data_IF_538532767869
#
_entry.id   IF_538532767869
#
_cell.length_a   1.000
_cell.length_b   1.000
_cell.length_c   1.000
_cell.angle_alpha   90.00
_cell.angle_beta   90.00
_cell.angle_gamma   90.00
#
_symmetry.space_group_name_H-M   'P 1'
#
loop_
_entity.id
_entity.type
_entity.pdbx_description
1 polymer ?
#
# COMPACT_ATOMS: atom_id res chain seq x y z
N UNK A 1 -5.59 -13.46 23.74
CA UNK A 1 -6.77 -11.79 23.74
C UNK A 1 -7.15 -10.81 22.23
N UNK A 2 -6.11 -10.47 21.87
CA UNK A 2 -5.99 -10.30 20.85
C UNK A 2 -6.36 -10.98 18.81
N UNK A 3 -6.32 -12.15 19.44
CA UNK A 3 -6.60 -13.38 18.67
C UNK A 3 -7.96 -13.66 19.13
N UNK A 4 -8.68 -13.37 20.00
CA UNK A 4 -10.05 -13.59 20.12
C UNK A 4 -10.83 -12.24 19.08
N UNK A 5 -10.43 -11.12 19.58
CA UNK A 5 -10.43 -10.12 19.41
C UNK A 5 -11.09 -9.90 17.39
N UNK A 6 -9.78 -10.42 16.90
CA UNK A 6 -9.62 -10.65 15.24
C UNK A 6 -10.74 -11.53 15.13
N UNK A 7 -11.13 -12.88 15.62
CA UNK A 7 -12.17 -13.64 15.57
C UNK A 7 -13.60 -13.08 15.75
N UNK A 8 -14.13 -12.65 16.46
CA UNK A 8 -14.72 -12.00 16.56
C UNK A 8 -15.31 -10.65 15.76
N UNK A 9 -13.96 -9.98 15.49
CA UNK A 9 -14.60 -9.06 13.68
C UNK A 9 -14.66 -9.69 12.23
N UNK A 10 -13.71 -11.01 12.82
CA UNK A 10 -14.39 -11.60 11.34
C UNK A 10 -15.41 -11.91 11.50
N UNK A 11 -15.81 -12.72 12.11
CA UNK A 11 -17.70 -13.31 12.57
C UNK A 11 -18.73 -12.84 12.48
N UNK A 12 -18.78 -11.07 13.35
CA UNK A 12 -19.76 -10.08 13.13
C UNK A 12 -19.22 -9.74 11.01
N UNK A 13 -18.02 -10.16 10.57
CA UNK A 13 -18.59 -9.51 9.00
C UNK A 13 -19.01 -10.42 8.40
N UNK A 14 -18.76 -11.63 8.65
CA UNK A 14 -19.76 -12.88 7.91
C UNK A 14 -21.37 -13.16 8.33
N UNK A 15 -21.48 -12.46 9.41
CA UNK A 15 -22.73 -12.87 10.34
C UNK A 15 -23.34 -11.59 9.18
N UNK A 16 -22.73 -10.15 9.55
CA UNK A 16 -23.61 -9.63 8.19
C UNK A 16 -23.61 -9.90 6.78
N UNK A 17 -22.93 -10.73 6.36
CA UNK A 17 -22.75 -10.78 4.98
C UNK A 17 -24.38 -11.89 4.61
N UNK A 18 -24.34 -13.04 5.67
CA UNK A 18 -25.44 -14.01 5.80
C UNK A 18 -26.93 -13.45 5.34
N UNK A 19 -27.00 -12.95 6.72
CA UNK A 19 -28.49 -12.45 6.63
C UNK A 19 -29.03 -11.17 5.39
N UNK A 20 -27.74 -10.96 4.51
CA UNK A 20 -28.41 -10.20 3.06
C UNK A 20 -28.97 -11.21 2.32
N UNK A 21 -29.15 -12.81 2.45
CA UNK A 21 -29.56 -13.46 1.16
C UNK A 21 -30.77 -13.91 1.71
N UNK A 22 -31.42 -13.73 2.93
CA UNK A 22 -32.42 -14.34 3.38
C UNK A 22 -33.79 -13.49 3.55
N UNK A 23 -34.18 -13.29 2.22
CA UNK A 23 -36.09 -13.12 1.83
C UNK A 23 -36.15 -12.64 -0.05
N UNK A 24 -36.17 -13.84 -0.32
CA UNK A 24 -37.23 -14.05 -1.54
C UNK A 24 -37.62 -15.31 -1.54
N UNK A 25 -38.85 -15.17 -1.01
CA UNK A 25 -39.70 -16.25 -1.22
C UNK A 25 -40.28 -16.31 -2.31
N UNK A 26 -40.44 -16.86 -3.74
CA UNK A 26 -40.74 -16.78 -4.59
C UNK A 26 -42.04 -17.89 -4.89
N UNK A 27 -43.09 -18.27 -4.88
CA UNK A 27 -44.20 -19.00 -4.79
C UNK A 27 -44.24 -19.14 -6.40
N UNK A 28 -43.98 -20.93 -6.26
CA UNK A 28 -43.86 -21.60 -7.30
C UNK A 28 -45.45 -21.66 -7.82
N UNK A 29 -46.00 -22.00 -8.92
CA UNK A 29 -46.76 -22.92 -9.65
C UNK A 29 -46.39 -24.15 -10.32
N UNK A 30 -46.95 -25.10 -10.00
CA UNK A 30 -47.34 -26.80 -10.31
C UNK A 30 -47.75 -26.42 -11.54
N UNK A 31 -46.75 -27.30 -12.45
CA UNK A 31 -47.17 -27.56 -14.00
C UNK A 31 -45.95 -29.42 -14.10
N UNK A 32 -46.72 -30.50 -14.43
CA UNK A 32 -45.89 -31.44 -14.76
C UNK A 32 -46.27 -31.79 -15.91
N UNK A 33 -44.70 -31.79 -16.64
CA UNK A 33 -44.50 -32.07 -17.88
C UNK A 33 -42.97 -33.41 -17.90
N UNK A 34 -43.08 -34.17 -18.89
CA UNK A 34 -42.25 -35.44 -19.47
C UNK A 34 -41.34 -35.00 -20.13
N UNK A 35 -39.88 -35.49 -19.29
CA UNK A 35 -39.24 -35.98 -20.56
C UNK A 35 -38.16 -34.99 -21.67
N UNK A 36 -36.71 -35.14 -21.02
CA UNK A 36 -35.99 -35.15 -21.54
C UNK A 36 -34.52 -35.76 -21.27
N UNK A 37 -34.03 -36.23 -20.92
CA UNK A 37 -32.92 -35.96 -20.01
C UNK A 37 -31.38 -36.06 -21.45
N UNK A 38 -31.21 -34.34 -20.68
CA UNK A 38 -30.15 -33.78 -21.82
C UNK A 38 -29.36 -33.58 -20.55
N UNK A 39 -28.01 -33.53 -20.33
CA UNK A 39 -26.95 -33.36 -19.77
C UNK A 39 -26.62 -31.96 -19.16
N UNK A 40 -27.52 -31.19 -18.10
CA UNK A 40 -27.67 -30.03 -18.06
C UNK A 40 -25.90 -29.95 -16.68
N UNK A 41 -24.88 -29.68 -17.71
CA UNK A 41 -24.02 -28.85 -16.70
C UNK A 41 -23.60 -28.25 -16.97
N UNK A 42 -25.04 -27.12 -16.33
CA UNK A 42 -24.63 -25.63 -16.23
C UNK A 42 -24.61 -25.31 -14.85
N UNK A 43 -23.27 -24.48 -15.04
CA UNK A 43 -22.89 -23.36 -14.68
C UNK A 43 -23.05 -23.18 -13.00
N UNK A 44 -23.60 -23.68 -12.02
CA UNK A 44 -23.09 -23.39 -10.44
C UNK A 44 -21.25 -22.68 -10.50
N UNK A 45 -21.51 -21.66 -10.33
CA UNK A 45 -20.80 -20.43 -10.31
C UNK A 45 -20.70 -19.34 -10.81
N UNK A 46 -22.40 -18.06 -10.12
CA UNK A 46 -22.52 -16.84 -10.59
C UNK A 46 -22.07 -15.89 -9.17
N UNK A 47 -22.01 -16.62 -8.08
CA UNK A 47 -21.74 -15.89 -6.87
C UNK A 47 -20.53 -15.29 -6.62
N UNK A 48 -19.25 -15.79 -6.97
CA UNK A 48 -17.91 -15.42 -6.61
C UNK A 48 -17.59 -14.08 -7.64
N UNK A 49 -18.26 -14.67 -9.28
CA UNK A 49 -17.40 -13.72 -10.14
C UNK A 49 -18.71 -11.92 -10.03
N UNK A 50 -19.77 -12.18 -9.25
CA UNK A 50 -20.05 -11.28 -8.85
C UNK A 50 -19.87 -10.46 -7.62
N UNK A 51 -19.36 -11.36 -6.80
CA UNK A 51 -18.64 -10.82 -5.39
C UNK A 51 -17.06 -9.94 -6.11
N UNK A 52 -16.26 -10.74 -6.94
CA UNK A 52 -14.85 -9.92 -7.57
C UNK A 52 -15.42 -8.62 -8.25
N UNK A 53 -16.13 -8.68 -8.92
CA UNK A 53 -16.28 -7.93 -9.83
C UNK A 53 -16.95 -6.14 -8.78
N UNK A 54 -17.74 -6.63 -7.99
CA UNK A 54 -18.28 -5.42 -7.45
C UNK A 54 -16.85 -5.33 -5.91
N UNK A 55 -15.60 -5.64 -5.95
CA UNK A 55 -14.96 -5.94 -5.08
C UNK A 55 -13.64 -5.00 -6.20
N UNK A 56 -13.80 -5.53 -6.97
CA UNK A 56 -13.10 -4.56 -7.97
C UNK A 56 -13.24 -3.05 -8.28
N UNK A 57 -14.49 -2.44 -8.40
CA UNK A 57 -14.86 -1.42 -9.03
C UNK A 57 -14.69 -0.87 -7.71
N UNK A 58 -14.83 -0.89 -6.75
CA UNK A 58 -14.84 -0.85 -5.29
C UNK A 58 -13.28 -0.01 -4.75
N UNK A 59 -12.40 -1.20 -5.48
CA UNK A 59 -11.07 -1.02 -5.08
C UNK A 59 -10.65 0.38 -6.17
N UNK A 60 -10.82 -0.06 -7.18
CA UNK A 60 -10.57 0.91 -8.33
C UNK A 60 -10.72 2.80 -8.25
N UNK A 61 -11.46 2.64 -7.33
CA UNK A 61 -12.18 4.36 -7.24
C UNK A 61 -11.36 4.68 -6.43
N UNK A 62 -10.29 4.56 -5.28
CA UNK A 62 -9.26 4.74 -4.12
C UNK A 62 -7.93 4.38 -4.37
N UNK A 63 -6.95 4.64 -4.82
CA UNK A 63 -5.86 4.39 -4.60
C UNK A 63 -5.52 3.86 -2.84
N UNK A 64 -5.80 4.60 -1.97
CA UNK A 64 -5.43 4.35 -1.06
C UNK A 64 -5.94 3.43 -0.23
N UNK A 65 -7.62 3.29 -0.45
CA UNK A 65 -8.63 2.20 -0.31
C UNK A 65 -8.10 0.67 -0.56
N UNK A 66 -7.59 0.90 -1.70
CA UNK A 66 -7.10 -0.30 -2.29
C UNK A 66 -5.79 -1.12 -1.62
N UNK A 67 -5.24 0.29 -0.85
CA UNK A 67 -4.09 -0.52 -0.19
C UNK A 67 -3.87 -1.40 1.27
N UNK A 68 -5.24 -0.25 1.75
CA UNK A 68 -5.60 -0.47 3.34
C UNK A 68 -6.15 -1.71 3.33
N UNK A 69 -6.91 -2.31 2.17
CA UNK A 69 -7.69 -3.49 1.93
C UNK A 69 -6.91 -4.46 1.67
N UNK A 70 -5.44 -4.12 0.68
CA UNK A 70 -4.45 -5.47 0.80
C UNK A 70 -3.44 -5.07 2.00
N UNK A 71 -3.45 -4.46 2.53
CA UNK A 71 -2.26 -4.55 3.62
C UNK A 71 -3.07 -5.23 5.45
N UNK A 72 -4.73 -5.40 5.21
CA UNK A 72 -5.17 -6.39 5.89
C UNK A 72 -4.64 -8.02 5.35
N UNK A 73 -4.87 -7.79 3.96
CA UNK A 73 -5.12 -9.52 3.52
C UNK A 73 -3.60 -9.32 3.79
N UNK A 74 -2.84 -9.38 3.81
CA UNK A 74 -0.65 -9.56 4.04
C UNK A 74 -0.88 -9.87 5.87
N UNK A 75 -1.30 -8.67 5.94
CA UNK A 75 -1.44 -9.41 7.96
C UNK A 75 -2.08 -10.75 8.13
N UNK A 76 -3.30 -10.90 7.06
CA UNK A 76 -4.06 -12.46 7.58
C UNK A 76 -3.43 -13.11 7.03
N UNK A 77 -2.45 -12.98 5.92
CA UNK A 77 -1.74 -14.23 5.51
C UNK A 77 -0.66 -14.46 6.17
N UNK A 78 0.25 -13.36 6.37
CA UNK A 78 1.36 -13.12 7.66
C UNK A 78 0.64 -14.56 8.93
N UNK A 79 -0.37 -14.10 9.59
CA UNK A 79 -1.12 -14.86 10.41
C UNK A 79 -1.15 -16.48 9.85
N UNK A 80 -1.44 -16.59 9.08
CA UNK A 80 -1.59 -18.08 8.24
C UNK A 80 0.06 -18.70 8.19
N UNK A 81 0.38 -18.02 7.55
CA UNK A 81 2.21 -18.53 7.68
C UNK A 81 2.86 -18.82 8.63
N UNK A 82 2.39 -17.72 9.90
CA UNK A 82 3.02 -17.98 11.39
C UNK A 82 2.51 -19.55 11.82
N UNK A 83 1.17 -20.36 11.39
CA UNK A 83 0.79 -21.41 11.98
C UNK A 83 1.94 -22.58 11.85
N UNK A 84 1.92 -22.64 10.19
CA UNK A 84 2.84 -23.69 9.31
C UNK A 84 4.15 -24.00 9.72
N UNK A 85 4.83 -22.48 9.42
CA UNK A 85 6.00 -22.11 9.64
C UNK A 85 7.37 -22.84 10.81
N UNK A 86 8.15 -24.15 10.15
CA UNK A 86 8.53 -24.95 11.16
C UNK A 86 10.10 -24.76 10.21
N UNK A 87 11.16 -24.10 11.18
CA UNK A 87 12.44 -23.57 10.35
C UNK A 87 13.15 -25.46 10.37
N UNK A 88 13.58 -25.72 9.30
CA UNK A 88 14.51 -26.73 9.73
C UNK A 88 15.83 -26.47 10.39
N UNK A 89 16.22 -27.69 10.98
CA UNK A 89 17.63 -28.01 11.69
C UNK A 89 18.60 -28.36 10.80
N UNK A 90 19.24 -27.56 9.59
CA UNK A 90 19.76 -27.46 9.04
C UNK A 90 20.64 -26.56 7.97
N UNK A 91 21.57 -25.81 8.65
CA UNK A 91 22.02 -24.62 8.74
C UNK A 91 22.37 -24.22 7.31
N UNK A 92 22.94 -25.06 6.63
CA UNK A 92 22.73 -24.76 5.19
C UNK A 92 21.33 -24.60 4.57
N UNK A 93 20.54 -24.47 4.37
CA UNK A 93 19.29 -24.80 3.94
C UNK A 93 18.11 -23.60 4.80
N UNK A 94 18.48 -23.02 6.08
CA UNK A 94 17.86 -21.94 6.73
C UNK A 94 17.19 -20.76 5.74
N UNK A 95 18.36 -20.17 5.48
CA UNK A 95 18.20 -19.34 4.44
C UNK A 95 17.49 -19.14 3.41
N UNK A 96 17.72 -20.53 2.53
CA UNK A 96 17.10 -20.71 1.10
C UNK A 96 16.04 -21.27 1.60
N UNK A 97 15.44 -21.92 2.70
CA UNK A 97 14.01 -22.17 3.02
C UNK A 97 13.21 -20.63 3.49
N UNK A 98 14.12 -19.87 3.92
CA UNK A 98 13.22 -18.91 4.69
C UNK A 98 12.77 -17.69 3.37
N UNK A 99 13.85 -17.86 2.17
CA UNK A 99 13.74 -16.60 1.30
C UNK A 99 12.51 -16.53 0.59
N UNK A 100 11.48 -17.75 -0.21
CA UNK A 100 10.52 -17.93 -0.29
C UNK A 100 9.48 -17.29 0.00
N UNK A 101 9.47 -16.99 1.37
CA UNK A 101 8.41 -16.48 1.74
C UNK A 101 8.42 -15.04 2.45
N UNK A 102 9.47 -14.58 2.17
CA UNK A 102 9.91 -13.11 2.05
C UNK A 102 9.66 -12.70 0.64
N UNK A 103 10.30 -12.90 -0.48
CA UNK A 103 10.12 -13.10 -1.95
C UNK A 103 8.68 -13.35 -2.58
N UNK A 104 8.34 -14.58 -2.71
CA UNK A 104 6.95 -14.61 -3.31
C UNK A 104 6.14 -13.56 -3.06
N UNK A 105 5.54 -13.59 -1.51
CA UNK A 105 4.03 -12.70 -1.41
C UNK A 105 4.87 -11.54 -1.77
N UNK A 106 6.17 -10.87 -1.53
CA UNK A 106 6.48 -9.11 -1.80
C UNK A 106 6.11 -9.54 -3.72
N UNK A 107 6.89 -10.49 -4.10
CA UNK A 107 6.53 -10.37 -5.64
C UNK A 107 5.00 -9.87 -5.85
N UNK A 108 4.36 -11.36 -5.22
CA UNK A 108 2.60 -11.41 -6.04
C UNK A 108 2.47 -9.95 -5.24
N UNK A 109 2.57 -9.77 -4.57
CA UNK A 109 1.21 -8.21 -3.88
C UNK A 109 2.28 -7.05 -4.93
N UNK A 110 3.62 -7.00 -5.33
CA UNK A 110 3.26 -5.83 -6.29
C UNK A 110 3.12 -6.07 -7.63
N UNK A 111 3.25 -7.62 -8.33
CA UNK A 111 2.32 -7.79 -9.79
C UNK A 111 0.65 -7.52 -9.30
N UNK A 112 0.22 -8.00 -8.44
CA UNK A 112 -1.16 -7.59 -8.30
C UNK A 112 -1.74 -6.11 -8.01
N UNK A 113 -1.15 -5.33 -7.55
CA UNK A 113 -0.87 -3.54 -7.26
C UNK A 113 -0.78 -3.17 -8.77
N UNK A 114 0.62 -3.71 -9.63
CA UNK A 114 0.80 -3.41 -10.71
C UNK A 114 -0.35 -3.61 -11.86
N UNK A 115 -0.79 -4.46 -11.97
CA UNK A 115 -1.84 -5.43 -12.45
C UNK A 115 -3.35 -4.42 -12.32
N UNK A 116 -3.26 -4.51 -11.26
CA UNK A 116 -5.00 -2.99 -11.19
C UNK A 116 -4.91 -2.06 -11.55
N UNK A 117 -3.50 -1.33 -11.22
CA UNK A 117 -3.34 0.00 -11.78
C UNK A 117 -3.10 0.19 -13.31
N UNK A 118 -2.45 -1.00 -13.98
CA UNK A 118 -1.31 -0.90 -15.56
C UNK A 118 -2.80 -0.74 -16.25
N UNK A 119 -4.29 -1.56 -15.86
CA UNK A 119 -5.42 -0.70 -16.98
C UNK A 119 -5.44 0.62 -17.26
N UNK A 120 -5.98 0.91 -16.32
CA UNK A 120 -5.64 2.47 -16.60
C UNK A 120 -5.21 3.16 -17.29
N UNK A 121 -4.25 2.80 -17.93
CA UNK A 121 -3.00 3.64 -19.13
C UNK A 121 -4.04 3.70 -20.48
N UNK A 122 -4.94 2.18 -20.67
CA UNK A 122 -4.76 2.79 -22.33
C UNK A 122 -5.64 3.33 -22.41
N UNK A 123 -6.86 3.71 -21.12
CA UNK A 123 -7.96 4.80 -21.82
C UNK A 123 -7.43 6.05 -21.66
N UNK A 124 -6.96 6.40 -21.50
CA UNK A 124 -6.20 8.11 -21.16
C UNK A 124 -5.72 8.13 -22.27
N UNK A 125 -4.95 6.93 -22.78
CA UNK A 125 -4.21 7.65 -24.75
C UNK A 125 -5.10 7.60 -25.58
N UNK A 126 -6.40 7.00 -25.42
CA UNK A 126 -7.13 7.46 -26.60
C UNK A 126 -7.88 8.57 -26.60
N UNK A 127 -8.16 8.75 -25.85
CA UNK A 127 -8.87 10.23 -25.19
C UNK A 127 -8.20 11.62 -25.17
N UNK A 128 -7.10 11.90 -24.90
CA UNK A 128 -5.61 12.95 -25.12
C UNK A 128 -5.60 12.66 -26.96
N UNK A 129 -5.72 11.58 -28.05
CA UNK A 129 -5.45 11.74 -29.00
C UNK A 129 -6.55 11.97 -30.08
N UNK A 130 -7.85 12.42 -29.20
CA UNK A 130 -8.79 12.51 -30.11
C UNK A 130 -9.06 14.45 -30.26
N UNK A 131 -8.53 14.62 -28.74
CA UNK A 131 -8.45 16.26 -28.45
C UNK A 131 -7.33 17.02 -29.56
N UNK A 132 -6.32 16.24 -29.87
CA UNK A 132 -5.17 17.37 -30.40
C UNK A 132 -5.60 16.94 -31.93
N UNK A 133 -6.22 16.07 -32.33
CA UNK A 133 -6.69 15.69 -33.66
C UNK A 133 -7.74 17.09 -33.95
N UNK A 134 -8.60 17.43 -33.59
CA UNK A 134 -9.69 18.57 -33.30
C UNK A 134 -8.79 19.96 -33.59
N UNK A 135 -8.05 20.22 -32.45
CA UNK A 135 -7.70 22.01 -32.35
C UNK A 135 -6.43 21.98 -33.18
N UNK A 136 -5.73 20.97 -33.96
CA UNK A 136 -5.26 22.01 -35.04
C UNK A 136 -6.10 21.94 -36.65
N UNK A 137 -6.93 21.53 -36.49
CA UNK A 137 -8.24 21.11 -37.81
C UNK A 137 -8.78 23.01 -37.86
N UNK A 138 -8.72 23.28 -36.79
CA UNK A 138 -9.10 24.93 -36.45
C UNK A 138 -8.57 26.35 -36.95
N UNK A 139 -6.94 25.76 -36.73
CA UNK A 139 -6.31 27.04 -37.31
C UNK A 139 -5.80 27.12 -38.64
N UNK A 140 -6.08 26.41 -39.53
CA UNK A 140 -6.18 26.45 -40.62
C UNK A 140 -6.90 26.74 -41.45
N UNK A 141 -8.08 27.16 -41.02
CA UNK A 141 -9.45 27.45 -41.64
C UNK A 141 -9.33 29.33 -41.73
N UNK A 142 -8.60 29.84 -40.96
CA UNK A 142 -8.55 31.52 -41.18
C UNK A 142 -7.35 32.25 -41.75
N UNK A 143 -6.98 31.80 -42.94
CA UNK A 143 -5.89 32.28 -43.19
C UNK A 143 -5.80 33.00 -44.41
N UNK A 144 -7.13 32.80 -44.94
CA UNK A 144 -7.29 33.39 -46.45
C UNK A 144 -8.41 34.27 -46.61
N UNK A 145 -7.99 35.61 -45.83
CA UNK A 145 -9.12 36.50 -46.46
C UNK A 145 -8.68 38.26 -46.54
N UNK A 146 -8.61 38.98 -47.87
CA UNK A 146 -8.05 40.23 -47.84
C UNK A 146 -6.10 40.71 -47.86
N UNK A 147 -5.64 40.02 -49.09
CA UNK A 147 -4.61 41.40 -50.08
C UNK A 147 -5.50 42.71 -50.18
N UNK A 148 -5.37 43.49 -49.56
CA UNK A 148 -5.23 44.89 -50.22
C UNK A 148 -3.93 45.72 -50.35
N UNK A 149 -3.07 46.33 -50.80
CA UNK A 149 -2.37 46.94 -51.02
C UNK A 149 -1.94 48.52 -50.56
N UNK A 150 -0.76 48.77 -50.46
CA UNK A 150 -0.07 49.74 -49.82
C UNK A 150 0.25 50.59 -48.46
N UNK A 151 0.79 50.54 -47.69
CA UNK A 151 1.59 51.71 -47.61
C UNK A 151 2.65 51.65 -46.37
N UNK A 152 3.60 52.05 -46.06
CA UNK A 152 4.78 52.19 -45.78
C UNK A 152 6.09 51.32 -44.81
N UNK A 153 7.20 51.47 -45.39
CA UNK A 153 8.61 50.54 -45.47
C UNK A 153 9.14 50.55 -44.22
N UNK A 154 8.49 50.95 -42.50
CA UNK A 154 9.08 51.30 -41.79
C UNK A 154 8.65 50.27 -40.53
N UNK A 155 7.87 49.09 -40.91
CA UNK A 155 7.06 48.46 -39.60
C UNK A 155 8.34 47.07 -39.89
N UNK A 156 9.18 46.62 -39.97
CA UNK A 156 10.10 45.48 -40.66
C UNK A 156 10.84 45.15 -39.53
N UNK A 157 11.24 46.14 -38.00
CA UNK A 157 11.79 45.31 -36.58
C UNK A 157 10.73 45.14 -35.70
N UNK A 158 9.33 45.45 -35.93
CA UNK A 158 8.93 45.28 -34.58
C UNK A 158 8.28 43.39 -34.73
N UNK A 159 8.17 43.10 -35.88
CA UNK A 159 7.36 42.04 -36.03
C UNK A 159 8.57 40.50 -36.31
N UNK A 160 10.21 40.82 -36.05
CA UNK A 160 11.33 40.12 -35.51
C UNK A 160 10.88 39.58 -34.35
N UNK A 161 10.50 40.80 -33.14
CA UNK A 161 10.97 40.61 -31.65
C UNK A 161 9.03 39.23 -31.43
N UNK A 162 8.33 39.72 -31.94
CA UNK A 162 7.04 39.44 -31.61
C UNK A 162 6.95 37.51 -31.93
N UNK A 163 7.94 37.03 -32.70
CA UNK A 163 7.80 35.66 -33.14
C UNK A 163 8.92 35.00 -32.17
N UNK A 164 9.79 35.25 -31.33
CA UNK A 164 10.65 34.77 -30.63
C UNK A 164 9.94 34.68 -28.88
N UNK A 165 8.81 35.48 -28.59
CA UNK A 165 8.24 35.14 -27.44
C UNK A 165 6.99 34.07 -27.83
N UNK A 166 6.72 33.74 -29.07
CA UNK A 166 5.62 32.71 -29.14
C UNK A 166 6.46 31.51 -28.90
N UNK A 167 7.76 31.49 -30.09
CA UNK A 167 8.72 29.76 -29.45
C UNK A 167 8.82 29.61 -28.36
N UNK A 168 9.40 30.27 -27.38
CA UNK A 168 9.42 30.18 -26.26
C UNK A 168 8.87 30.06 -25.18
N UNK A 169 7.18 30.17 -25.58
CA UNK A 169 6.28 29.81 -24.31
C UNK A 169 5.83 28.30 -25.26
N UNK A 170 5.96 27.96 -26.17
CA UNK A 170 5.54 26.23 -26.61
C UNK A 170 6.61 25.32 -26.38
N UNK A 171 7.57 25.77 -25.82
CA UNK A 171 8.95 24.98 -25.43
C UNK A 171 8.50 24.42 -23.82
N UNK A 172 8.03 26.22 -23.28
CA UNK A 172 7.51 25.12 -21.71
C UNK A 172 6.74 24.71 -21.39
N UNK A 173 5.38 24.70 -22.28
CA UNK A 173 3.95 24.04 -22.58
C UNK A 173 4.91 22.82 -22.87
N UNK A 174 5.77 22.32 -23.64
CA UNK A 174 6.13 21.19 -23.57
C UNK A 174 6.39 20.08 -22.40
N UNK A 175 7.89 21.25 -22.16
CA UNK A 175 8.53 20.69 -20.31
C UNK A 175 7.44 19.90 -19.57
N UNK A 176 6.63 21.26 -19.17
CA UNK A 176 5.41 20.95 -18.15
C UNK A 176 4.85 19.67 -18.50
N UNK A 177 4.12 19.59 -19.07
CA UNK A 177 3.66 18.00 -19.99
C UNK A 177 4.68 16.50 -19.65
N UNK A 178 5.79 16.80 -19.74
CA UNK A 178 6.64 15.96 -19.39
C UNK A 178 6.85 15.62 -18.22
N UNK A 179 7.28 16.80 -17.43
CA UNK A 179 7.30 16.58 -16.08
C UNK A 179 6.16 15.78 -15.02
N UNK A 180 4.88 16.67 -15.97
CA UNK A 180 3.58 15.67 -15.21
C UNK A 180 3.36 14.05 -15.63
N UNK A 181 4.06 13.59 -16.78
CA UNK A 181 3.57 12.44 -17.18
C UNK A 181 4.94 11.61 -16.55
N UNK A 182 6.11 12.24 -16.46
CA UNK A 182 6.96 11.44 -15.73
C UNK A 182 6.70 11.38 -13.71
N UNK A 183 6.02 12.31 -12.92
CA UNK A 183 5.58 12.70 -11.59
C UNK A 183 4.69 11.42 -11.51
N UNK A 184 3.47 11.70 -12.87
CA UNK A 184 2.37 10.61 -12.16
C UNK A 184 3.15 8.35 -12.61
N UNK A 185 3.42 8.41 -13.21
CA UNK A 185 4.34 7.26 -14.15
C UNK A 185 5.26 6.99 -12.40
N UNK A 186 6.01 7.27 -11.76
CA UNK A 186 6.66 7.68 -10.71
C UNK A 186 5.75 7.22 -9.29
N UNK A 187 4.76 7.99 -9.41
CA UNK A 187 3.44 7.56 -8.15
C UNK A 187 2.96 6.71 -7.99
N UNK A 188 2.57 6.24 -9.75
CA UNK A 188 2.31 4.80 -9.79
C UNK A 188 3.42 3.78 -9.31
N UNK A 189 4.59 3.65 -9.46
CA UNK A 189 5.45 2.84 -8.96
C UNK A 189 6.03 2.53 -7.93
N UNK A 190 5.77 3.64 -7.48
CA UNK A 190 6.01 3.67 -5.59
C UNK A 190 4.85 3.10 -4.94
N UNK A 191 3.48 3.60 -5.33
CA UNK A 191 2.44 2.82 -5.12
C UNK A 191 2.07 1.59 -4.97
N UNK A 192 2.90 0.70 -6.04
CA UNK A 192 2.62 -0.80 -6.56
C UNK A 192 3.94 -1.39 -5.59
N UNK A 193 5.20 -0.63 -5.13
CA UNK A 193 6.15 -1.58 -3.94
C UNK A 193 5.42 -1.36 -2.93
N UNK A 194 4.84 -0.43 -2.47
CA UNK A 194 4.24 0.12 -1.09
C UNK A 194 4.01 -1.82 -0.38
N UNK A 195 3.24 -2.29 -0.90
CA UNK A 195 2.60 -3.82 -0.29
C UNK A 195 3.72 -4.87 0.03
N UNK A 196 5.10 -4.72 -1.13
CA UNK A 196 6.12 -5.09 -0.73
C UNK A 196 7.50 -5.03 0.48
N UNK A 197 7.49 -3.74 0.44
CA UNK A 197 7.84 -3.23 1.11
C UNK A 197 7.07 -3.44 2.95
N UNK A 198 5.75 -3.15 2.60
CA UNK A 198 4.83 -3.33 3.96
C UNK A 198 5.22 -4.81 4.87
N UNK A 199 5.08 -5.94 2.93
CA UNK A 199 5.27 -7.14 3.75
C UNK A 199 6.39 -7.89 4.22
N UNK A 200 7.56 -7.22 3.84
CA UNK A 200 9.17 -7.51 4.23
C UNK A 200 9.01 -6.76 5.61
N UNK A 201 8.35 -5.55 5.89
CA UNK A 201 8.39 -5.12 7.10
C UNK A 201 7.52 -5.76 8.02
N UNK A 202 6.42 -6.56 7.90
CA UNK A 202 5.72 -7.45 8.52
C UNK A 202 6.74 -8.61 9.27
N UNK A 203 7.18 -9.42 8.17
CA UNK A 203 8.12 -9.98 8.53
C UNK A 203 9.56 -9.93 9.71
N UNK A 204 9.67 -8.61 9.42
CA UNK A 204 10.96 -8.18 9.99
C UNK A 204 10.48 -8.01 11.88
N UNK A 205 9.49 -7.76 11.96
CA UNK A 205 8.49 -7.47 12.96
C UNK A 205 8.47 -9.23 13.78
N UNK A 206 7.85 -10.06 13.05
CA UNK A 206 7.53 -11.02 13.44
C UNK A 206 9.27 -11.90 13.96
N UNK A 207 10.26 -11.80 13.29
CA UNK A 207 11.49 -12.10 13.90
C UNK A 207 11.82 -13.18 13.50
N UNK A 208 11.01 -14.41 13.51
CA UNK A 208 10.91 -15.50 13.65
C UNK A 208 11.77 -16.50 12.46
N UNK A 209 11.61 -15.84 11.41
CA UNK A 209 12.10 -15.93 9.83
C UNK A 209 13.49 -15.53 10.10
N UNK A 210 13.70 -14.48 10.67
CA UNK A 210 15.32 -13.74 10.88
C UNK A 210 15.61 -14.95 11.69
N UNK A 211 15.57 -14.81 12.58
CA UNK A 211 16.14 -16.11 13.64
C UNK A 211 16.58 -17.51 13.23
N UNK A 212 15.11 -18.07 12.01
CA UNK A 212 15.48 -19.01 10.96
C UNK A 212 16.93 -18.68 10.41
N UNK A 213 16.63 -18.14 9.65
CA UNK A 213 17.81 -17.59 8.45
C UNK A 213 18.95 -17.45 9.13
N UNK A 214 19.29 -16.82 10.26
CA UNK A 214 20.99 -16.97 10.75
C UNK A 214 20.92 -17.69 11.69
N UNK A 215 20.39 -18.85 11.54
CA UNK A 215 20.86 -19.91 12.97
C UNK A 215 21.56 -20.62 12.11
N UNK A 216 22.83 -21.06 12.45
CA UNK A 216 24.03 -21.70 11.39
C UNK A 216 24.30 -23.19 12.30
N UNK A 217 22.98 -23.33 13.21
CA UNK A 217 23.87 -24.99 14.31
C UNK A 217 22.52 -26.26 13.77
N UNK A 218 23.32 -27.47 13.22
CA UNK A 218 21.85 -28.26 13.04
C UNK A 218 21.41 -28.65 14.45
N UNK A 219 20.13 -29.35 14.62
CA UNK A 219 19.82 -29.76 15.88
C UNK A 219 18.41 -30.53 15.43
N UNK A 220 17.58 -31.05 16.73
CA UNK A 220 16.53 -31.77 16.38
C UNK A 220 15.34 -30.44 16.55
N UNK A 221 14.22 -30.92 16.03
CA UNK A 221 13.01 -30.11 15.99
C UNK A 221 12.37 -30.44 17.50
N UNK A 222 12.18 -29.45 18.05
CA UNK A 222 11.30 -29.62 20.00
C UNK A 222 10.25 -28.80 20.08
N UNK A 223 9.04 -29.16 19.71
CA UNK A 223 7.97 -28.51 19.99
C UNK A 223 7.44 -28.12 21.44
N UNK A 224 7.94 -27.38 22.34
CA UNK A 224 7.89 -27.06 23.95
C UNK A 224 6.74 -27.16 23.56
N UNK A 225 5.74 -27.87 24.88
CA UNK A 225 4.44 -28.07 24.62
C UNK A 225 3.90 -26.59 26.16
N UNK A 226 5.20 -26.46 26.34
CA UNK A 226 5.25 -25.19 28.00
C UNK A 226 5.01 -24.06 27.85
N UNK A 227 5.39 -23.71 26.28
CA UNK A 227 5.93 -22.49 25.40
C UNK A 227 5.44 -22.10 24.64
N UNK A 228 4.20 -22.75 24.18
CA UNK A 228 3.13 -22.76 23.31
C UNK A 228 3.21 -21.71 21.57
N UNK A 229 4.48 -21.45 21.71
CA UNK A 229 4.51 -20.81 20.80
C UNK A 229 6.05 -20.39 19.65
N UNK A 230 6.99 -21.16 20.72
CA UNK A 230 8.34 -21.04 20.12
C UNK A 230 8.64 -22.13 19.94
N UNK A 231 8.06 -23.36 18.18
CA UNK A 231 9.08 -24.18 18.00
C UNK A 231 10.35 -23.76 17.23
N UNK A 232 11.56 -24.07 17.90
CA UNK A 232 12.54 -24.32 17.78
C UNK A 232 13.60 -25.29 17.40
N UNK A 233 15.05 -25.07 16.76
CA UNK A 233 16.11 -26.61 16.87
C UNK A 233 17.00 -26.27 17.83
N UNK A 234 16.24 -27.20 18.79
CA UNK A 234 17.24 -27.64 20.01
C UNK A 234 18.75 -28.19 19.64
N UNK A 235 19.81 -27.81 19.43
CA UNK A 235 21.40 -28.37 19.28
C UNK A 235 21.28 -30.10 20.01
N UNK A 236 21.92 -31.22 18.80
CA UNK A 236 22.07 -32.28 19.19
C UNK A 236 22.61 -32.90 19.90
N UNK A 237 24.07 -32.28 19.86
CA UNK A 237 25.39 -32.80 20.35
C UNK A 237 26.31 -31.89 20.94
N UNK A 238 25.83 -31.53 21.74
CA UNK A 238 26.49 -30.31 23.11
C UNK A 238 26.38 -30.77 24.72
N UNK A 239 27.03 -30.71 25.49
CA UNK A 239 26.83 -30.42 26.75
C UNK A 239 25.96 -29.07 26.59
N UNK A 240 25.24 -29.03 28.16
CA UNK A 240 23.93 -28.25 28.55
C UNK A 240 24.37 -26.88 28.73
N UNK A 241 25.92 -26.11 28.56
CA UNK A 241 26.88 -25.31 28.47
C UNK A 241 26.26 -24.62 27.17
N UNK A 242 26.29 -25.38 26.23
CA UNK A 242 26.04 -24.29 24.95
C UNK A 242 24.67 -24.26 24.66
N UNK A 243 23.44 -24.88 24.93
CA UNK A 243 22.30 -25.03 24.83
C UNK A 243 21.55 -23.11 25.03
N UNK A 244 21.88 -23.11 26.22
CA UNK A 244 21.82 -21.61 26.70
C UNK A 244 22.82 -20.64 26.54
N UNK A 245 23.58 -20.58 25.62
CA UNK A 245 24.18 -19.81 25.32
C UNK A 245 23.77 -19.32 23.86
N UNK A 246 23.14 -20.70 22.81
CA UNK A 246 22.26 -20.47 21.66
C UNK A 246 21.03 -19.92 21.93
N UNK A 247 20.47 -19.88 22.90
CA UNK A 247 19.02 -19.28 23.38
C UNK A 247 19.32 -18.25 23.27
N UNK A 248 20.10 -17.81 23.95
CA UNK A 248 20.31 -16.34 24.61
C UNK A 248 20.98 -15.74 22.95
N UNK A 249 21.41 -16.55 22.30
CA UNK A 249 22.27 -15.43 20.86
C UNK A 249 20.64 -15.56 19.54
N UNK A 250 20.07 -16.60 20.10
CA UNK A 250 18.29 -16.59 19.08
C UNK A 250 17.43 -15.44 20.16
N UNK A 251 17.69 -15.11 21.34
CA UNK A 251 16.58 -14.06 21.66
C UNK A 251 17.29 -12.71 20.71
N UNK A 252 18.33 -12.38 21.12
CA UNK A 252 19.05 -11.66 20.76
C UNK A 252 18.89 -10.98 19.26
N UNK A 253 18.73 -12.05 18.31
CA UNK A 253 18.55 -12.02 17.16
C UNK A 253 17.41 -11.89 16.51
N UNK A 254 15.89 -11.82 17.91
CA UNK A 254 15.04 -12.08 18.02
C UNK A 254 14.44 -10.31 17.86
N UNK A 255 14.95 -10.13 19.02
CA UNK A 255 14.48 -8.39 19.60
C UNK A 255 15.36 -7.91 18.85
N UNK A 256 16.66 -7.81 18.10
CA UNK A 256 17.15 -6.82 17.04
C UNK A 256 16.06 -7.12 15.73
N UNK A 257 15.89 -8.12 15.17
CA UNK A 257 14.84 -8.12 14.43
C UNK A 257 13.64 -7.56 14.25
N UNK A 258 12.53 -7.72 15.36
CA UNK A 258 11.66 -6.88 15.80
C UNK A 258 11.93 -5.16 15.94
N UNK A 259 13.11 -4.72 16.59
CA UNK A 259 13.37 -3.30 16.65
C UNK A 259 13.82 -3.08 15.06
N UNK A 260 14.65 -3.86 14.13
CA UNK A 260 14.78 -3.06 12.91
C UNK A 260 13.43 -3.22 11.96
N UNK A 261 12.20 -4.36 12.27
CA UNK A 261 10.77 -3.91 11.48
C UNK A 261 10.19 -3.07 11.89
N UNK A 262 10.04 -2.61 13.52
CA UNK A 262 9.28 -1.40 14.22
C UNK A 262 9.53 -0.29 13.27
N UNK A 263 11.61 -0.02 13.48
CA UNK A 263 11.94 1.19 12.64
C UNK A 263 11.76 1.31 11.29
N UNK A 264 11.67 0.30 10.37
CA UNK A 264 10.99 0.68 9.11
C UNK A 264 9.37 0.96 9.03
N UNK A 265 8.72 -0.04 9.81
CA UNK A 265 7.49 0.22 9.92
C UNK A 265 7.21 2.15 10.32
N UNK A 266 7.91 2.30 11.24
CA UNK A 266 7.91 3.80 11.87
C UNK A 266 8.34 5.18 10.84
N UNK A 267 9.54 4.51 10.26
CA UNK A 267 9.71 5.08 8.56
C UNK A 267 9.08 5.23 8.43
N UNK A 268 8.20 4.24 7.68
CA UNK A 268 6.95 3.51 6.57
C UNK A 268 5.98 4.82 7.13
N UNK A 269 5.25 4.48 8.31
CA UNK A 269 4.24 5.83 8.79
C UNK A 269 4.09 7.06 8.39
N UNK A 270 5.85 7.38 8.60
CA UNK A 270 6.34 9.12 8.84
C UNK A 270 6.38 9.55 7.31
N UNK A 271 6.76 8.71 6.84
CA UNK A 271 6.44 9.17 5.28
C UNK A 271 5.24 9.50 4.65
N UNK A 272 4.04 8.43 5.12
CA UNK A 272 2.82 8.09 4.55
C UNK A 272 2.56 9.66 5.70
N UNK A 273 1.83 9.61 6.69
CA UNK A 273 1.73 10.84 7.20
C UNK A 273 2.37 12.55 6.83
N UNK A 274 3.89 12.22 6.36
CA UNK A 274 4.22 13.09 5.77
C UNK A 274 3.51 13.85 4.35
N UNK A 275 3.75 12.56 3.72
CA UNK A 275 3.01 12.68 1.59
C UNK A 275 1.17 13.37 2.68
N UNK A 276 1.09 12.38 2.87
CA UNK A 276 -0.56 12.77 3.21
C UNK A 276 -1.08 14.41 3.67
N UNK A 277 0.30 14.71 4.84
CA UNK A 277 0.13 16.71 5.98
C UNK A 277 0.29 17.01 4.32
N UNK A 278 1.58 16.89 3.03
CA UNK A 278 1.75 18.00 2.59
C UNK A 278 0.87 17.96 1.21
N UNK A 279 0.15 16.60 1.14
CA UNK A 279 -0.85 16.93 0.12
C UNK A 279 -2.24 17.76 0.64
N UNK A 280 -2.31 17.29 1.83
CA UNK A 280 -3.55 17.81 2.28
C UNK A 280 -3.48 19.55 2.33
N UNK A 281 -1.93 19.87 2.61
CA UNK A 281 -1.75 21.37 3.10
C UNK A 281 -1.90 22.00 2.11
N UNK A 282 -1.72 21.46 1.01
CA UNK A 282 -1.53 22.06 -0.29
C UNK A 282 -0.56 22.71 -1.16
N UNK A 283 0.30 22.86 0.40
CA UNK A 283 1.44 24.33 0.39
C UNK A 283 2.82 23.26 0.79
N UNK A 284 3.10 22.40 0.78
CA UNK A 284 4.48 21.98 0.97
C UNK A 284 5.28 21.63 -0.25
N UNK A 285 4.64 21.58 -1.44
CA UNK A 285 5.61 21.86 -2.83
C UNK A 285 5.40 23.01 -3.62
N UNK A 286 4.78 23.92 -2.75
CA UNK A 286 5.02 25.63 -3.12
C UNK A 286 5.98 26.17 -3.43
N UNK A 287 7.13 25.96 -3.58
CA UNK A 287 8.69 26.66 -3.00
C UNK A 287 9.74 26.16 -4.27
N UNK A 288 9.65 26.93 -5.73
CA UNK A 288 10.24 27.76 -6.59
C UNK A 288 10.09 28.81 -6.88
N UNK A 289 9.08 29.61 -6.43
CA UNK A 289 8.79 30.67 -7.47
C UNK A 289 8.58 32.37 -6.09
N UNK A 290 8.99 31.54 -5.49
CA UNK A 290 9.05 32.79 -3.80
C UNK A 290 9.80 32.88 -3.12
N UNK A 291 11.05 33.09 -3.69
CA UNK A 291 12.41 32.98 -2.40
C UNK A 291 12.76 34.39 -2.58
N UNK A 292 11.62 35.10 -1.30
CA UNK A 292 11.83 36.33 -0.74
C UNK A 292 11.45 36.16 1.04
N UNK A 293 10.47 35.45 1.58
CA UNK A 293 9.97 35.90 2.57
C UNK A 293 9.76 34.22 3.22
N UNK A 294 10.92 34.05 4.73
CA UNK A 294 10.27 33.41 5.47
C UNK A 294 11.33 32.98 6.33
N UNK A 295 12.07 33.83 6.94
CA UNK A 295 13.24 33.15 7.94
C UNK A 295 12.62 33.11 9.79
N UNK A 296 11.69 33.16 9.18
CA UNK A 296 11.22 32.71 11.13
C UNK A 296 10.40 31.47 11.20
N UNK A 297 10.87 30.37 11.38
CA UNK A 297 9.73 29.05 11.71
C UNK A 297 11.29 27.78 12.09
N UNK A 298 11.53 28.14 13.32
CA UNK A 298 12.02 27.21 14.20
C UNK A 298 11.38 27.35 15.28
N UNK A 299 10.30 28.00 15.96
CA UNK A 299 9.53 28.32 17.30
C UNK A 299 8.17 27.07 16.97
N UNK A 300 7.89 26.40 15.74
CA UNK A 300 6.44 26.36 15.29
C UNK A 300 6.81 24.04 16.02
N UNK A 301 7.62 24.17 15.98
CA UNK A 301 8.04 22.21 16.07
C UNK A 301 6.96 21.89 17.26
N UNK A 302 7.16 22.20 18.57
CA UNK A 302 6.52 21.47 19.82
C UNK A 302 4.90 21.80 19.60
N UNK A 303 4.14 23.26 19.28
CA UNK A 303 2.99 23.10 18.99
C UNK A 303 2.21 22.26 18.06
N UNK A 304 3.09 21.90 17.43
CA UNK A 304 2.62 21.04 15.99
C UNK A 304 2.20 19.71 16.43
N UNK A 305 2.82 19.06 17.96
CA UNK A 305 2.82 17.40 17.88
C UNK A 305 1.52 17.69 18.67
N UNK A 306 0.90 18.16 19.94
CA UNK A 306 -0.41 18.35 20.00
C UNK A 306 -1.25 19.18 19.21
N UNK A 307 -1.47 19.31 18.12
CA UNK A 307 -2.32 19.83 16.85
C UNK A 307 -2.57 18.64 15.74
N UNK A 308 -1.42 18.21 16.10
CA UNK A 308 -1.72 17.13 14.63
C UNK A 308 -2.58 16.14 14.87
N UNK A 309 -2.74 15.70 16.60
CA UNK A 309 -4.25 14.78 16.89
C UNK A 309 -5.48 15.19 16.19
N UNK A 310 -5.93 16.29 16.98
CA UNK A 310 -7.01 16.72 16.59
C UNK A 310 -7.28 17.12 15.03
N UNK A 311 -6.61 17.35 14.39
CA UNK A 311 -6.25 17.79 12.96
C UNK A 311 -6.52 16.68 11.59
N UNK A 312 -5.90 15.47 12.42
CA UNK A 312 -5.81 14.08 11.79
C UNK A 312 -7.16 13.31 11.67
N UNK A 313 -7.47 13.90 12.95
CA UNK A 313 -9.29 12.58 12.85
C UNK A 313 -10.04 13.52 12.23
N UNK A 314 -10.18 14.67 12.01
CA UNK A 314 -11.16 15.18 11.59
C UNK A 314 -11.21 15.15 9.83
N UNK A 315 -10.13 14.64 9.42
CA UNK A 315 -9.90 14.60 7.63
C UNK A 315 -9.57 13.68 7.18
N UNK A 316 -9.16 12.26 8.54
CA UNK A 316 -9.37 10.65 8.51
C UNK A 316 -11.30 10.52 7.85
N UNK A 317 -12.06 11.33 9.02
CA UNK A 317 -13.19 11.32 8.96
C UNK A 317 -14.03 11.94 7.47
N UNK A 318 -13.85 12.71 6.71
CA UNK A 318 -13.74 13.11 5.58
C UNK A 318 -13.66 12.15 4.19
N UNK A 319 -12.35 11.46 4.43
CA UNK A 319 -11.26 10.79 3.52
C UNK A 319 -12.05 9.52 3.44
N UNK A 320 -12.12 8.88 4.81
CA UNK A 320 -13.07 7.79 4.84
C UNK A 320 -14.92 7.36 4.31
N UNK A 321 -15.23 8.89 4.44
CA UNK A 321 -16.84 8.75 4.43
C UNK A 321 -17.13 8.39 5.87
N UNK A 322 -18.61 9.16 5.70
CA UNK A 322 -19.41 8.60 6.97
C UNK A 322 -19.52 7.46 7.47
N UNK A 323 -18.62 6.09 6.78
CA UNK A 323 -18.81 4.43 7.55
C UNK A 323 -18.19 4.78 8.90
N UNK A 324 -18.66 4.98 10.06
CA UNK A 324 -17.85 5.24 11.21
C UNK A 324 -17.44 3.45 11.35
N UNK A 325 -17.09 2.11 11.06
CA UNK A 325 -16.25 1.38 10.94
C UNK A 325 -15.02 1.00 10.65
N UNK A 326 -14.97 1.66 9.47
CA UNK A 326 -13.52 2.07 8.72
C UNK A 326 -12.73 2.94 9.74
N UNK A 327 -13.31 3.94 10.07
CA UNK A 327 -12.69 5.00 10.65
C UNK A 327 -12.14 4.70 12.05
N UNK A 328 -13.26 3.78 12.79
CA UNK A 328 -12.73 3.13 14.18
C UNK A 328 -11.93 2.25 14.15
N UNK A 329 -11.51 1.27 12.70
CA UNK A 329 -10.96 0.20 13.06
C UNK A 329 -9.74 0.98 12.60
N UNK A 330 -9.61 1.62 11.97
CA UNK A 330 -7.71 2.47 11.42
C UNK A 330 -7.33 3.01 12.34
N UNK A 331 -8.23 3.89 13.57
CA UNK A 331 -7.58 4.74 14.78
C UNK A 331 -7.46 3.68 15.68
N UNK A 332 -8.34 2.75 15.99
CA UNK A 332 -7.95 1.62 16.88
C UNK A 332 -6.66 0.89 16.81
N UNK A 333 -6.71 0.55 15.33
CA UNK A 333 -5.17 -0.10 15.17
C UNK A 333 -4.25 0.73 15.17
N UNK A 334 -4.04 1.76 14.83
CA UNK A 334 -2.98 3.44 15.03
C UNK A 334 -2.77 3.47 16.46
N UNK A 335 -3.71 3.20 17.14
CA UNK A 335 -3.63 3.58 18.78
C UNK A 335 -2.82 2.04 19.19
N UNK A 336 -3.28 1.07 18.86
CA UNK A 336 -2.73 -0.20 19.41
C UNK A 336 -1.12 -0.11 18.61
N UNK A 337 -1.19 0.37 17.53
CA UNK A 337 0.25 0.27 16.72
C UNK A 337 1.96 1.46 17.97
N UNK A 338 0.66 2.46 17.87
CA UNK A 338 1.42 3.82 18.72
C UNK A 338 1.85 3.05 20.43
N UNK A 339 1.12 2.36 20.72
CA UNK A 339 1.12 1.91 22.18
C UNK A 339 2.49 0.95 22.23
N UNK A 340 2.54 0.14 21.21
CA UNK A 340 3.06 -0.88 21.15
C UNK A 340 4.53 -0.90 20.84
N UNK A 341 4.65 0.12 19.85
CA UNK A 341 6.09 0.81 19.26
C UNK A 341 6.52 1.62 20.40
N UNK A 342 5.75 2.06 21.39
CA UNK A 342 6.11 2.74 22.89
C UNK A 342 6.72 1.65 23.34
N UNK A 343 6.31 0.90 24.27
CA UNK A 343 6.29 -0.67 24.97
C UNK A 343 7.59 -1.26 24.96
N UNK A 344 7.84 -0.89 23.30
CA UNK A 344 8.94 -1.90 22.68
C UNK A 344 10.15 -0.81 22.42
N UNK A 345 10.13 0.22 22.34
CA UNK A 345 10.95 1.45 22.76
C UNK A 345 11.54 1.44 23.87
N UNK A 346 10.75 1.68 25.21
CA UNK A 346 10.79 1.67 26.49
C UNK A 346 12.27 0.35 26.42
N UNK A 347 11.52 -1.21 26.66
CA UNK A 347 12.68 -2.06 26.38
C UNK A 347 13.64 -2.28 25.44
N UNK A 348 13.73 -1.62 24.47
CA UNK A 348 14.91 -1.71 23.64
C UNK A 348 15.78 -0.66 24.58
N UNK A 349 15.45 0.98 24.81
CA UNK A 349 16.27 1.53 25.66
C UNK A 349 16.69 0.97 27.09
N UNK A 350 16.19 0.28 27.55
CA UNK A 350 16.37 -0.47 28.96
C UNK A 350 17.64 -1.57 28.73
N UNK A 351 17.67 -2.53 27.31
CA UNK A 351 18.57 -3.41 26.75
C UNK A 351 19.95 -2.59 26.32
N UNK A 352 19.95 -1.25 25.95
CA UNK A 352 21.03 -0.44 25.50
C UNK A 352 21.97 -0.01 26.34
N UNK A 353 21.31 -0.04 27.89
CA UNK A 353 22.09 0.49 29.41
C UNK A 353 22.77 -0.33 29.64
N UNK A 354 22.46 -1.68 29.35
CA UNK A 354 22.73 -2.89 30.28
C UNK A 354 24.47 -3.55 29.01
#
# INVERSE_FOLDING_TARGET
MMANLAEEALQDILDSATLRQGNQVVKAPSTTMKGNEVTQRENMMPAERHLMARLSVGLRNSPVGSNVVFFFLLAAVEKMLQVDFACPCNPLWNAVFVAPFFLIPALIASLLMWLIHGDSEKENEHENKNENEHKNKNENENKDENVNENTNENKNKNESENKNEHKNKKEKEKEKEIKNKIKNKINKIIFSILPSIVWMALMLVNGRYIVCAFSTWPGRFVADDTTTYLKWCRPTNTTIYSSEELLTHSHRLYIVSQGLGNVVVAVLLCFLFGYIYCKAKGNCCKTADNERRHQNQEEAIDEFMMTAEANLIGRLKDEFGDNPVVSNVVFAFLLALVEKIYSISADVADSWSQ
#
